data_IF_556079554342
#
_entry.id   IF_556079554342
#
_cell.length_a   1.000
_cell.length_b   1.000
_cell.length_c   1.000
_cell.angle_alpha   90.00
_cell.angle_beta   90.00
_cell.angle_gamma   90.00
#
_symmetry.space_group_name_H-M   'P 1'
#
loop_
_entity.id
_entity.type
_entity.pdbx_description
1 polymer ?
#
# COMPACT_ATOMS: atom_id res chain seq x y z
N UNK A 1 -48.39 36.83 19.92
CA UNK A 1 -47.56 36.43 19.50
C UNK A 1 -47.48 36.19 18.19
N UNK A 2 -46.68 36.97 17.50
CA UNK A 2 -47.25 36.64 15.81
C UNK A 2 -46.87 35.75 15.17
N UNK A 3 -47.51 34.90 14.22
CA UNK A 3 -46.94 34.07 12.94
C UNK A 3 -45.29 34.00 12.48
N UNK A 4 -45.48 35.59 12.42
CA UNK A 4 -43.82 35.18 11.83
C UNK A 4 -42.61 35.15 13.06
N UNK A 5 -43.18 35.59 14.19
CA UNK A 5 -42.04 35.17 15.68
C UNK A 5 -42.15 34.08 15.97
N UNK A 6 -43.27 32.91 16.13
CA UNK A 6 -43.05 31.42 15.64
C UNK A 6 -42.10 30.88 14.70
N UNK A 7 -42.12 31.09 13.54
CA UNK A 7 -41.78 30.70 12.45
C UNK A 7 -40.60 31.24 12.33
N UNK A 8 -39.43 32.79 12.67
CA UNK A 8 -38.44 32.38 13.19
C UNK A 8 -37.99 31.77 14.32
N UNK A 9 -38.27 31.62 15.22
CA UNK A 9 -38.07 30.80 16.74
C UNK A 9 -37.46 29.18 16.69
N UNK A 10 -38.37 28.50 15.36
CA UNK A 10 -38.27 27.31 15.49
C UNK A 10 -37.46 27.08 13.93
N UNK A 11 -37.18 28.34 12.84
CA UNK A 11 -36.21 28.49 11.81
C UNK A 11 -35.08 28.55 11.77
N UNK A 12 -34.34 29.40 12.94
CA UNK A 12 -32.83 29.37 13.67
C UNK A 12 -32.86 27.73 14.20
N UNK A 13 -33.22 26.83 15.43
CA UNK A 13 -33.08 25.33 15.56
C UNK A 13 -32.98 24.87 14.20
N UNK A 14 -33.60 24.94 13.61
CA UNK A 14 -33.70 23.78 12.19
C UNK A 14 -32.67 24.25 11.37
N UNK A 15 -32.56 24.99 11.15
CA UNK A 15 -30.85 25.41 9.71
C UNK A 15 -30.08 25.30 10.72
N UNK A 16 -30.00 25.87 12.25
CA UNK A 16 -28.54 24.78 12.99
C UNK A 16 -28.33 23.78 12.75
N UNK A 17 -29.37 22.89 13.10
CA UNK A 17 -29.15 21.31 12.56
C UNK A 17 -28.78 20.44 11.70
N UNK A 18 -29.30 21.46 10.98
CA UNK A 18 -28.92 20.80 9.32
C UNK A 18 -27.64 21.34 8.93
N UNK A 19 -26.82 22.70 9.41
CA UNK A 19 -25.78 22.47 9.61
C UNK A 19 -24.33 21.80 10.13
N UNK A 20 -25.21 21.28 11.46
CA UNK A 20 -24.82 20.75 12.37
C UNK A 20 -24.31 19.24 11.30
N UNK A 21 -25.46 18.86 11.07
CA UNK A 21 -25.88 17.53 10.84
C UNK A 21 -24.76 17.20 9.52
N UNK A 22 -24.61 18.42 8.60
CA UNK A 22 -23.61 18.50 7.57
C UNK A 22 -22.00 18.42 7.88
N UNK A 23 -21.58 19.21 9.16
CA UNK A 23 -20.40 19.37 9.78
C UNK A 23 -20.05 17.80 10.44
N UNK A 24 -20.89 17.68 11.07
CA UNK A 24 -20.43 15.66 11.38
C UNK A 24 -20.00 15.02 10.38
N UNK A 25 -20.66 15.03 9.34
CA UNK A 25 -20.56 13.96 7.91
C UNK A 25 -19.30 14.47 7.39
N UNK A 26 -18.75 15.76 7.67
CA UNK A 26 -17.53 15.98 6.97
C UNK A 26 -16.24 15.72 7.73
N UNK A 27 -16.97 15.93 9.10
CA UNK A 27 -15.34 15.66 10.01
C UNK A 27 -15.51 13.81 10.44
N UNK A 28 -16.51 12.81 9.83
CA UNK A 28 -16.50 11.26 9.80
C UNK A 28 -15.35 11.42 8.50
N UNK A 29 -15.45 12.08 7.44
CA UNK A 29 -15.08 11.98 5.65
C UNK A 29 -13.63 12.09 6.53
N UNK A 30 -13.23 13.36 6.82
CA UNK A 30 -11.70 13.95 7.03
C UNK A 30 -11.18 12.75 7.74
N UNK A 31 -11.82 11.86 8.83
CA UNK A 31 -11.39 11.36 9.64
C UNK A 31 -11.03 9.73 8.87
N UNK A 32 -12.05 9.48 8.21
CA UNK A 32 -11.86 8.28 7.17
C UNK A 32 -10.85 8.29 6.05
N UNK A 33 -10.73 9.37 5.46
CA UNK A 33 -9.75 9.90 4.46
C UNK A 33 -8.55 9.75 5.11
N UNK A 34 -8.38 10.04 6.39
CA UNK A 34 -7.13 10.40 6.99
C UNK A 34 -6.74 8.83 7.25
N UNK A 35 -7.36 7.79 7.84
CA UNK A 35 -7.22 6.40 8.23
C UNK A 35 -6.62 5.81 6.69
N UNK A 36 -7.18 6.13 5.57
CA UNK A 36 -6.74 5.54 4.02
C UNK A 36 -5.28 6.07 3.46
N UNK A 37 -5.47 7.29 4.02
CA UNK A 37 -3.82 7.81 3.72
C UNK A 37 -2.58 7.29 4.18
N UNK A 38 -2.55 6.71 5.70
CA UNK A 38 -1.88 5.91 6.61
C UNK A 38 -1.76 4.88 6.20
N UNK A 39 -2.89 4.29 5.93
CA UNK A 39 -2.68 2.79 4.93
C UNK A 39 -1.73 2.78 3.75
N UNK A 40 -2.17 3.58 2.89
CA UNK A 40 -1.23 3.71 1.24
C UNK A 40 -0.06 4.22 1.78
N UNK A 41 0.18 5.05 2.87
CA UNK A 41 1.99 5.18 3.00
C UNK A 41 2.25 4.09 3.78
N UNK A 42 1.51 3.56 4.54
CA UNK A 42 2.60 2.13 5.02
C UNK A 42 2.60 0.93 4.11
N UNK A 43 1.66 0.96 3.22
CA UNK A 43 2.20 0.34 1.94
C UNK A 43 3.28 0.51 0.83
N UNK A 44 3.22 1.52 1.23
CA UNK A 44 4.35 2.22 -0.50
C UNK A 44 5.92 2.03 0.70
N UNK A 45 5.87 2.04 2.10
CA UNK A 45 7.02 1.78 2.81
C UNK A 45 7.33 0.21 2.51
N UNK A 46 6.10 -0.69 2.67
CA UNK A 46 6.28 -1.93 2.53
C UNK A 46 6.72 -2.31 1.46
N UNK A 47 6.08 -1.76 0.14
CA UNK A 47 7.02 -2.03 -1.32
C UNK A 47 7.77 -1.73 -1.23
N UNK A 48 8.54 -0.64 -1.25
CA UNK A 48 9.96 -0.18 -1.16
C UNK A 48 11.01 -1.35 -0.08
N UNK A 49 10.30 -1.58 1.08
CA UNK A 49 11.10 -2.57 1.62
C UNK A 49 10.69 -3.73 0.99
N UNK A 50 10.44 -4.43 -0.12
CA UNK A 50 10.52 -5.76 -0.69
C UNK A 50 11.27 -5.19 -1.50
N UNK A 51 11.63 -4.29 -2.42
CA UNK A 51 12.23 -4.09 -3.50
C UNK A 51 13.63 -3.63 -3.06
N UNK A 52 14.16 -3.23 -1.78
CA UNK A 52 15.31 -3.52 -0.82
C UNK A 52 16.05 -5.01 -0.86
N UNK A 53 14.97 -5.61 -0.26
CA UNK A 53 14.75 -6.79 -0.11
C UNK A 53 15.37 -7.77 -1.03
N UNK A 54 14.57 -7.20 -2.52
CA UNK A 54 14.70 -8.20 -3.60
C UNK A 54 16.19 -7.70 -4.19
N UNK A 55 16.72 -6.68 -4.16
CA UNK A 55 18.05 -5.66 -4.66
C UNK A 55 19.00 -6.88 -3.91
N UNK A 56 18.78 -6.73 -2.55
CA UNK A 56 19.83 -7.64 -1.81
C UNK A 56 19.55 -8.93 -2.01
N UNK A 57 19.15 -9.40 -2.42
CA UNK A 57 18.79 -11.28 -2.61
C UNK A 57 19.84 -11.67 -3.73
N UNK A 58 19.61 -10.45 -4.88
CA UNK A 58 20.42 -10.44 -6.35
C UNK A 58 21.54 -9.73 -5.93
N UNK A 59 21.88 -9.18 -5.12
CA UNK A 59 23.32 -9.33 -4.65
C UNK A 59 24.36 -10.36 -4.38
N UNK A 60 23.38 -10.74 -3.07
CA UNK A 60 23.86 -11.97 -2.20
C UNK A 60 24.17 -13.10 -3.56
N UNK A 61 23.24 -13.43 -4.80
CA UNK A 61 23.49 -14.20 -5.68
C UNK A 61 24.68 -13.95 -6.29
N UNK A 62 25.17 -12.85 -6.95
CA UNK A 62 25.81 -12.48 -7.58
C UNK A 62 27.07 -12.75 -6.92
N UNK A 63 27.70 -12.54 -5.66
CA UNK A 63 28.59 -12.69 -4.71
C UNK A 63 28.71 -13.97 -4.40
N UNK A 64 27.72 -14.95 -4.28
CA UNK A 64 28.02 -16.51 -4.34
C UNK A 64 28.84 -16.92 -5.48
N UNK A 65 27.75 -16.50 -6.60
CA UNK A 65 28.47 -16.87 -8.30
C UNK A 65 30.13 -16.26 -8.26
N UNK A 66 30.71 -15.20 -8.06
CA UNK A 66 31.84 -14.66 -7.96
C UNK A 66 32.96 -15.25 -7.03
N UNK A 67 32.10 -15.76 -5.62
CA UNK A 67 33.00 -16.26 -4.96
C UNK A 67 32.98 -18.16 -5.44
N UNK A 68 32.48 -18.31 -5.78
CA UNK A 68 32.53 -20.02 -6.53
C UNK A 68 33.05 -19.87 -7.58
N UNK A 69 33.05 -19.00 -8.52
CA UNK A 69 34.10 -18.55 -9.64
C UNK A 69 35.52 -18.55 -9.29
N UNK A 70 35.70 -17.99 -8.40
CA UNK A 70 36.90 -17.48 -7.58
C UNK A 70 37.69 -18.60 -6.85
N UNK A 71 37.12 -19.55 -6.48
CA UNK A 71 37.36 -20.83 -5.59
C UNK A 71 37.37 -22.33 -6.75
N UNK A 72 36.99 -21.96 -7.94
CA UNK A 72 36.76 -22.78 -9.13
C UNK A 72 35.63 -24.07 -9.10
N UNK A 73 34.92 -23.50 -7.95
CA UNK A 73 33.73 -24.28 -7.65
C UNK A 73 32.53 -24.45 -8.69
N UNK A 74 31.73 -25.27 -9.44
CA UNK A 74 30.51 -25.02 -10.25
C UNK A 74 29.60 -24.17 -9.37
N UNK A 75 28.75 -23.11 -9.73
CA UNK A 75 28.05 -22.57 -9.18
C UNK A 75 26.67 -22.91 -9.10
N UNK A 76 25.29 -23.17 -8.45
CA UNK A 76 24.88 -24.05 -8.66
C UNK A 76 23.54 -23.69 -9.53
N UNK A 77 23.42 -23.65 -10.73
CA UNK A 77 23.10 -22.76 -11.67
C UNK A 77 21.35 -22.77 -11.43
N UNK A 78 21.08 -23.78 -10.79
CA UNK A 78 19.64 -25.02 -11.29
C UNK A 78 18.75 -23.65 -10.21
N UNK A 79 19.34 -23.71 -9.17
CA UNK A 79 19.03 -22.94 -7.46
C UNK A 79 18.87 -21.65 -8.11
N UNK A 80 19.79 -20.87 -9.02
CA UNK A 80 19.84 -19.83 -9.74
C UNK A 80 18.48 -19.31 -10.83
N UNK A 81 18.52 -20.16 -11.55
CA UNK A 81 17.49 -20.26 -12.93
C UNK A 81 16.07 -20.16 -12.37
N UNK A 82 15.67 -21.20 -11.23
CA UNK A 82 14.06 -21.20 -10.50
C UNK A 82 14.13 -19.77 -9.71
N UNK A 83 15.39 -19.47 -8.53
CA UNK A 83 15.00 -18.10 -8.39
C UNK A 83 14.87 -17.12 -9.47
N UNK A 84 15.07 -17.38 -10.18
CA UNK A 84 15.03 -16.34 -11.25
C UNK A 84 13.47 -16.52 -12.57
N UNK A 85 13.29 -17.65 -12.45
CA UNK A 85 12.37 -17.74 -13.30
C UNK A 85 11.21 -17.69 -12.66
N UNK A 86 10.59 -18.48 -11.14
CA UNK A 86 9.95 -17.41 -9.95
C UNK A 86 9.64 -15.76 -10.24
N UNK A 87 10.38 -15.46 -10.77
CA UNK A 87 10.38 -13.84 -10.42
C UNK A 87 9.73 -12.81 -11.98
N UNK A 88 9.86 -13.65 -13.08
CA UNK A 88 8.96 -13.30 -13.78
C UNK A 88 7.49 -13.41 -14.61
N UNK A 89 6.40 -12.86 -14.16
CA UNK A 89 5.13 -12.96 -14.38
C UNK A 89 4.19 -14.49 -14.01
N UNK A 90 3.96 -13.78 -12.58
CA UNK A 90 2.30 -14.46 -12.55
C UNK A 90 2.03 -16.10 -13.18
N UNK A 91 2.58 -16.87 -13.96
CA UNK A 91 2.71 -18.14 -14.60
C UNK A 91 3.73 -18.90 -14.63
N UNK A 92 3.56 -19.60 -13.86
CA UNK A 92 5.00 -20.69 -13.99
C UNK A 92 4.92 -21.02 -15.49
N UNK A 93 6.03 -21.00 -16.13
CA UNK A 93 6.56 -21.22 -17.54
C UNK A 93 7.28 -22.75 -17.10
N UNK A 94 6.47 -23.73 -16.96
CA UNK A 94 6.95 -24.87 -16.63
C UNK A 94 7.39 -25.76 -18.28
N UNK A 95 7.59 -24.85 -19.33
CA UNK A 95 8.01 -25.54 -20.09
C UNK A 95 9.63 -25.81 -20.63
N UNK A 96 10.33 -25.02 -19.98
CA UNK A 96 11.93 -25.49 -20.09
C UNK A 96 12.43 -26.24 -19.05
N UNK A 97 12.41 -28.10 -19.72
CA UNK A 97 12.88 -28.98 -19.60
C UNK A 97 13.98 -28.29 -18.34
#
# INVERSE_FOLDING_TARGET
MDVFTLIAEVGVPIAVAIIMGFFIFMVLKQILEGIIDQIKTLTMFCKMLEDRARVGCNELIKIDLLVSSALGVTPDIERISRAENFKEDGKLDVRRD
#
